data_IF_533690532592
#
_entry.id   IF_533690532592
#
_cell.length_a   1.000
_cell.length_b   1.000
_cell.length_c   1.000
_cell.angle_alpha   90.00
_cell.angle_beta   90.00
_cell.angle_gamma   90.00
#
_symmetry.space_group_name_H-M   'P 1'
#
loop_
_entity.id
_entity.type
_entity.pdbx_description
1 polymer ?
#
# COMPACT_ATOMS: atom_id res chain seq x y z
N UNK A 1 -12.10 60.29 9.05
CA UNK A 1 -11.41 59.28 10.21
C UNK A 1 -12.18 58.09 8.80
N UNK A 2 -11.58 57.77 7.89
CA UNK A 2 -12.10 56.09 7.52
C UNK A 2 -11.13 54.95 7.47
N UNK A 3 -12.15 54.10 8.50
CA UNK A 3 -11.56 52.72 9.13
C UNK A 3 -11.51 51.88 8.07
N UNK A 4 -10.32 51.28 7.70
CA UNK A 4 -10.44 50.45 6.93
C UNK A 4 -10.05 48.63 7.65
N UNK A 5 -11.14 48.41 7.32
CA UNK A 5 -11.35 47.05 7.76
C UNK A 5 -10.72 46.10 7.45
N UNK A 6 -9.20 45.71 7.67
CA UNK A 6 -8.69 44.49 7.36
C UNK A 6 -9.14 43.29 7.23
N UNK A 7 -9.63 42.60 6.02
CA UNK A 7 -10.64 41.21 5.95
C UNK A 7 -9.08 40.19 6.18
N UNK A 8 -8.95 39.75 7.34
CA UNK A 8 -7.87 38.02 7.72
C UNK A 8 -8.58 37.37 6.59
N UNK A 9 -8.21 36.75 5.17
CA UNK A 9 -8.19 35.96 4.52
C UNK A 9 -7.57 34.40 5.12
N UNK A 10 -8.32 33.71 5.67
CA UNK A 10 -8.36 32.46 6.40
C UNK A 10 -7.36 31.49 5.10
N UNK A 11 -6.40 30.73 5.18
CA UNK A 11 -5.90 29.86 4.54
C UNK A 11 -6.96 29.14 3.84
N UNK A 12 -7.07 28.56 2.85
CA UNK A 12 -7.70 27.81 1.93
C UNK A 12 -7.45 26.05 2.35
N UNK A 13 -7.80 25.52 3.31
CA UNK A 13 -7.07 24.30 3.61
C UNK A 13 -7.26 23.30 2.14
N UNK A 14 -6.68 22.81 1.77
CA UNK A 14 -6.48 22.21 0.40
C UNK A 14 -7.50 20.81 0.83
N UNK A 15 -8.28 21.25 -0.09
CA UNK A 15 -9.54 20.24 -0.17
C UNK A 15 -8.76 18.83 -1.29
N UNK A 16 -9.23 17.79 -0.64
CA UNK A 16 -8.78 16.82 -1.30
C UNK A 16 -9.91 16.80 -2.33
N UNK A 17 -8.83 17.27 -3.66
CA UNK A 17 -9.63 17.53 -5.15
C UNK A 17 -10.29 15.67 -5.26
N UNK A 18 -11.69 15.30 -5.21
CA UNK A 18 -12.25 14.45 -5.32
C UNK A 18 -11.33 13.46 -6.68
N UNK A 19 -11.49 12.23 -6.48
CA UNK A 19 -10.82 11.31 -7.56
C UNK A 19 -11.38 11.16 -8.90
N UNK A 20 -10.84 12.09 -9.88
CA UNK A 20 -11.45 12.39 -11.12
C UNK A 20 -11.61 11.24 -12.25
N UNK A 21 -12.37 10.78 -12.82
CA UNK A 21 -12.51 9.44 -13.19
C UNK A 21 -11.63 9.56 -14.62
N UNK A 22 -11.03 10.95 -15.37
CA UNK A 22 -9.72 10.51 -16.10
C UNK A 22 -8.86 10.26 -15.12
N UNK A 23 -8.04 10.61 -13.94
CA UNK A 23 -7.15 10.28 -13.48
C UNK A 23 -6.80 8.41 -13.19
N UNK A 24 -8.12 7.88 -12.32
CA UNK A 24 -8.35 6.89 -12.43
C UNK A 24 -8.65 5.98 -13.61
N UNK A 25 -9.21 6.61 -13.94
CA UNK A 25 -9.02 5.32 -15.82
C UNK A 25 -7.40 5.17 -16.26
N UNK A 26 -6.74 6.32 -16.19
CA UNK A 26 -5.32 6.16 -16.19
C UNK A 26 -4.37 5.00 -15.59
N UNK A 27 -5.50 5.14 -14.41
CA UNK A 27 -4.31 3.67 -13.30
C UNK A 27 -4.74 2.30 -13.90
N UNK A 28 -6.46 2.54 -14.11
CA UNK A 28 -7.30 1.58 -14.16
C UNK A 28 -6.42 0.75 -15.71
N UNK A 29 -6.40 2.06 -16.34
CA UNK A 29 -5.54 1.41 -17.62
C UNK A 29 -4.02 0.60 -17.56
N UNK A 30 -3.36 0.66 -16.71
CA UNK A 30 -2.43 0.21 -16.24
C UNK A 30 -2.07 -1.06 -15.85
N UNK A 31 -3.00 -1.32 -14.83
CA UNK A 31 -3.40 -2.74 -13.93
C UNK A 31 -4.02 -3.80 -15.32
N UNK A 32 -4.79 -2.86 -16.30
CA UNK A 32 -5.61 -4.01 -17.31
C UNK A 32 -4.80 -4.50 -18.46
N UNK A 33 -4.09 -3.50 -18.86
CA UNK A 33 -2.29 -4.00 -19.42
C UNK A 33 -1.53 -4.94 -19.04
N UNK A 34 -1.78 -5.27 -17.93
CA UNK A 34 -0.42 -5.88 -17.04
C UNK A 34 -1.13 -7.00 -15.86
N UNK A 35 -2.34 -7.28 -15.77
CA UNK A 35 -3.34 -8.04 -14.59
C UNK A 35 -2.83 -9.83 -15.62
N UNK A 36 -2.75 -9.20 -17.05
CA UNK A 36 -3.06 -10.67 -17.81
C UNK A 36 -1.76 -10.92 -19.21
N UNK A 37 -0.92 -10.08 -18.67
CA UNK A 37 0.55 -10.05 -19.33
C UNK A 37 1.20 -10.54 -18.65
N UNK A 38 1.33 -11.99 -19.16
CA UNK A 38 2.58 -13.07 -18.49
C UNK A 38 4.16 -12.69 -19.13
N UNK A 39 4.56 -12.26 -20.07
CA UNK A 39 5.92 -11.92 -19.97
C UNK A 39 6.25 -10.09 -20.19
N UNK A 40 7.14 -9.89 -19.79
CA UNK A 40 8.77 -10.32 -18.80
C UNK A 40 7.78 -10.33 -17.65
N UNK A 41 8.31 -11.77 -16.88
CA UNK A 41 8.18 -12.17 -15.74
C UNK A 41 8.98 -12.88 -14.66
N UNK A 42 9.07 -12.14 -13.82
CA UNK A 42 10.09 -12.75 -12.72
C UNK A 42 9.72 -13.90 -11.80
N UNK A 43 10.10 -15.04 -11.97
CA UNK A 43 8.96 -16.11 -10.94
C UNK A 43 10.20 -16.18 -9.66
N UNK A 44 9.37 -15.69 -8.43
CA UNK A 44 10.40 -15.59 -7.09
C UNK A 44 10.24 -16.72 -6.22
N UNK A 45 10.44 -17.90 -6.50
CA UNK A 45 11.06 -19.37 -6.00
C UNK A 45 12.37 -19.69 -5.98
N UNK A 46 11.71 -21.00 -5.21
CA UNK A 46 12.85 -21.81 -5.24
C UNK A 46 13.00 -23.30 -5.82
N UNK A 47 13.33 -23.47 -6.58
CA UNK A 47 13.18 -24.58 -7.56
C UNK A 47 14.05 -25.66 -6.74
N UNK A 48 13.08 -26.87 -6.41
CA UNK A 48 13.73 -28.13 -5.52
C UNK A 48 13.98 -28.97 -6.66
N UNK A 49 13.36 -28.71 -7.90
CA UNK A 49 13.68 -29.68 -8.94
C UNK A 49 13.21 -29.37 -10.58
N UNK A 50 12.81 -29.60 -12.11
CA UNK A 50 12.97 -29.24 -13.48
C UNK A 50 11.44 -29.17 -13.19
N UNK A 51 10.38 -29.87 -12.82
CA UNK A 51 9.37 -29.89 -12.39
C UNK A 51 8.86 -28.57 -11.53
N UNK A 52 9.66 -27.48 -11.04
CA UNK A 52 9.52 -26.05 -10.73
C UNK A 52 9.46 -25.26 -11.67
N UNK A 53 10.32 -25.32 -12.81
CA UNK A 53 10.12 -24.36 -13.55
C UNK A 53 9.33 -24.91 -14.65
N UNK A 54 8.23 -24.66 -14.65
CA UNK A 54 6.92 -24.20 -15.36
C UNK A 54 6.68 -22.77 -15.73
N UNK A 55 5.68 -22.48 -17.22
CA UNK A 55 5.89 -20.69 -16.94
C UNK A 55 4.67 -20.41 -15.67
N UNK A 56 4.88 -19.12 -15.65
CA UNK A 56 4.07 -18.85 -14.80
C UNK A 56 2.41 -18.81 -14.54
N UNK A 57 1.82 -18.58 -16.20
CA UNK A 57 0.02 -19.15 -15.85
C UNK A 57 0.02 -20.80 -15.38
N UNK A 58 1.05 -21.45 -15.32
CA UNK A 58 1.29 -22.94 -14.88
C UNK A 58 1.53 -23.20 -13.40
N UNK A 59 2.26 -22.56 -12.78
CA UNK A 59 2.78 -21.67 -11.65
C UNK A 59 1.67 -20.90 -10.89
N UNK A 60 1.22 -20.27 -11.02
CA UNK A 60 0.04 -19.14 -11.08
C UNK A 60 -1.05 -18.61 -11.16
N UNK A 61 -1.76 -19.49 -11.23
CA UNK A 61 -2.60 -19.09 -12.68
C UNK A 61 -3.76 -18.00 -12.38
N UNK A 62 -4.05 -17.36 -11.37
CA UNK A 62 -4.36 -16.24 -10.95
C UNK A 62 -3.72 -15.19 -11.24
N UNK A 63 -2.70 -15.05 -10.24
CA UNK A 63 -1.77 -13.69 -10.47
C UNK A 63 -0.06 -13.91 -11.07
N UNK A 64 -0.54 -14.30 -12.70
CA UNK A 64 0.86 -14.67 -13.46
C UNK A 64 1.18 -13.73 -14.18
N UNK A 65 0.37 -12.52 -14.15
CA UNK A 65 0.81 -11.27 -14.77
C UNK A 65 1.52 -10.12 -14.33
N UNK A 66 2.11 -8.86 -14.97
CA UNK A 66 2.22 -7.81 -14.07
C UNK A 66 3.60 -8.01 -13.82
N UNK A 67 4.48 -9.20 -14.51
CA UNK A 67 5.81 -8.55 -14.17
C UNK A 67 6.37 -9.64 -12.86
N UNK A 68 5.53 -9.53 -11.95
CA UNK A 68 5.69 -10.80 -10.34
C UNK A 68 4.39 -10.87 -9.65
N UNK A 69 4.24 -11.67 -8.91
CA UNK A 69 3.29 -12.32 -8.13
C UNK A 69 2.62 -11.14 -7.55
N UNK A 70 3.03 -10.64 -6.56
CA UNK A 70 2.92 -9.20 -5.96
C UNK A 70 2.26 -8.39 -6.68
N UNK A 71 3.11 -7.47 -8.17
CA UNK A 71 2.55 -6.91 -8.69
C UNK A 71 0.99 -7.31 -9.24
N UNK A 72 1.17 -8.20 -9.69
CA UNK A 72 -0.34 -9.01 -10.23
C UNK A 72 -1.63 -8.75 -8.63
N UNK A 73 -0.97 -9.12 -7.74
CA UNK A 73 -2.08 -9.06 -6.85
C UNK A 73 -2.21 -7.85 -6.72
N UNK A 74 -1.77 -6.91 -6.13
CA UNK A 74 -2.25 -5.50 -5.96
C UNK A 74 -2.50 -4.52 -7.41
N UNK A 75 -2.29 -5.36 -8.66
CA UNK A 75 -3.34 -4.64 -9.67
C UNK A 75 -4.57 -4.91 -10.02
N UNK A 76 -4.61 -6.47 -9.33
CA UNK A 76 -6.28 -6.99 -9.37
C UNK A 76 -6.64 -6.22 -7.96
N UNK A 77 -6.28 -5.63 -6.82
CA UNK A 77 -6.97 -4.82 -5.49
C UNK A 77 -7.02 -3.51 -6.90
N UNK A 78 -6.16 -2.93 -7.09
CA UNK A 78 -6.40 -1.72 -7.94
C UNK A 78 -7.82 -1.75 -8.68
N UNK A 79 -7.82 -2.64 -9.92
CA UNK A 79 -9.00 -2.84 -10.29
C UNK A 79 -10.07 -3.19 -9.38
N UNK A 80 -10.57 -3.80 -8.33
CA UNK A 80 -11.53 -4.25 -7.28
C UNK A 80 -11.76 -2.63 -6.71
N UNK A 81 -10.77 -1.88 -6.42
CA UNK A 81 -10.96 -0.72 -5.88
C UNK A 81 -11.57 0.12 -6.57
N UNK A 82 -10.78 0.49 -7.53
CA UNK A 82 -11.13 1.71 -8.58
C UNK A 82 -12.75 1.18 -9.12
N UNK A 83 -13.37 -0.10 -9.81
CA UNK A 83 -14.72 -0.55 -9.87
C UNK A 83 -15.65 -0.21 -8.77
N UNK A 84 -15.09 -0.47 -7.63
CA UNK A 84 -15.83 -0.55 -6.46
C UNK A 84 -16.29 0.91 -6.27
N UNK A 85 -15.40 2.15 -6.29
CA UNK A 85 -15.44 3.65 -5.60
C UNK A 85 -16.39 4.20 -7.42
N UNK A 86 -15.74 4.17 -8.42
CA UNK A 86 -16.34 4.45 -9.78
C UNK A 86 -16.90 3.84 -10.26
N UNK A 87 -18.44 2.98 -9.73
CA UNK A 87 -19.14 1.97 -10.70
C UNK A 87 -19.59 2.49 -11.57
N UNK A 88 -19.54 3.46 -12.39
CA UNK A 88 -20.29 4.09 -13.49
C UNK A 88 -19.52 4.56 -14.83
N UNK A 89 -17.38 4.73 -14.22
CA UNK A 89 -16.55 4.67 -15.28
C UNK A 89 -16.37 4.08 -15.71
N UNK A 90 -15.82 4.72 -17.44
CA UNK A 90 -15.67 3.83 -18.23
C UNK A 90 -14.86 2.40 -17.86
N UNK A 91 -13.94 2.45 -17.36
CA UNK A 91 -12.95 1.83 -17.04
C UNK A 91 -13.84 0.54 -15.78
N UNK A 92 -14.92 0.60 -15.50
CA UNK A 92 -15.27 -0.45 -14.63
C UNK A 92 -16.30 -1.31 -15.03
N UNK A 93 -16.42 -1.81 -16.10
CA UNK A 93 -16.67 -3.06 -16.76
C UNK A 93 -15.90 -3.62 -17.33
N UNK A 94 -14.37 -2.93 -18.01
CA UNK A 94 -13.12 -3.44 -17.98
C UNK A 94 -12.41 -4.09 -17.08
N UNK A 95 -12.72 -3.52 -15.22
CA UNK A 95 -12.07 -3.81 -14.80
C UNK A 95 -12.79 -5.20 -13.93
N UNK A 96 -13.89 -4.90 -13.90
CA UNK A 96 -14.97 -6.08 -13.23
C UNK A 96 -14.46 -7.39 -14.35
N UNK A 97 -14.80 -7.01 -15.98
CA UNK A 97 -14.44 -8.74 -16.61
C UNK A 97 -12.82 -8.90 -16.23
N UNK A 98 -12.13 -7.58 -15.92
CA UNK A 98 -10.23 -8.76 -15.45
C UNK A 98 -10.20 -9.39 -14.35
N UNK A 99 -11.04 -9.35 -13.50
CA UNK A 99 -11.69 -9.49 -11.85
C UNK A 99 -12.30 -11.06 -12.00
N UNK A 100 -13.34 -11.20 -13.08
CA UNK A 100 -14.08 -12.46 -12.89
C UNK A 100 -13.37 -13.04 -13.68
N UNK A 101 -12.67 -13.16 -15.07
CA UNK A 101 -11.48 -13.72 -15.50
C UNK A 101 -10.42 -14.55 -14.55
N UNK A 102 -9.74 -13.72 -13.74
CA UNK A 102 -8.81 -14.47 -12.69
C UNK A 102 -9.39 -15.24 -11.61
N UNK A 103 -10.28 -14.23 -10.83
CA UNK A 103 -10.64 -15.09 -9.48
C UNK A 103 -12.20 -16.27 -9.81
N UNK A 104 -11.59 -16.92 -10.67
CA UNK A 104 -12.60 -18.09 -10.76
C UNK A 104 -12.39 -19.51 -9.43
N UNK A 105 -12.92 -20.23 -8.92
CA UNK A 105 -12.75 -21.05 -7.95
C UNK A 105 -11.75 -22.10 -8.65
N UNK A 106 -11.46 -22.45 -10.04
CA UNK A 106 -10.20 -23.10 -10.51
C UNK A 106 -9.33 -22.76 -10.55
N UNK A 107 -9.10 -21.25 -10.73
CA UNK A 107 -7.61 -20.55 -10.57
C UNK A 107 -7.11 -20.32 -9.55
N UNK A 108 -8.23 -19.71 -8.72
CA UNK A 108 -7.79 -19.76 -7.06
C UNK A 108 -7.74 -21.10 -6.51
N UNK A 109 -7.77 -22.40 -6.87
CA UNK A 109 -7.57 -23.55 -6.16
C UNK A 109 -6.23 -23.59 -6.57
N UNK A 110 -5.67 -23.09 -7.82
CA UNK A 110 -4.56 -24.03 -8.60
C UNK A 110 -3.27 -23.59 -7.69
N UNK A 111 -3.72 -21.78 -7.81
CA UNK A 111 -2.66 -20.52 -7.18
C UNK A 111 -2.65 -21.30 -5.55
N UNK A 112 -3.71 -21.85 -4.46
CA UNK A 112 -3.53 -22.52 -3.42
C UNK A 112 -2.59 -23.32 -3.05
N UNK A 113 -3.23 -23.94 -4.49
CA UNK A 113 -2.01 -25.56 -4.41
C UNK A 113 -0.47 -24.95 -4.07
N UNK A 114 -0.50 -24.09 -5.30
CA UNK A 114 0.81 -23.87 -5.80
C UNK A 114 1.51 -23.00 -4.21
N UNK A 115 0.94 -22.24 -3.37
CA UNK A 115 1.77 -22.00 -1.75
C UNK A 115 1.44 -23.13 -1.10
N UNK A 116 1.13 -23.90 -1.14
CA UNK A 116 1.14 -25.45 -0.24
C UNK A 116 2.56 -26.01 -0.74
N UNK A 117 2.89 -25.75 -2.03
CA UNK A 117 4.04 -26.56 -2.33
C UNK A 117 5.75 -26.34 -1.91
N UNK A 118 6.09 -27.71 -1.83
CA UNK A 118 7.70 -27.70 -1.04
C UNK A 118 8.68 -25.98 -1.43
N UNK A 119 8.97 -25.59 -0.73
CA UNK A 119 10.16 -24.47 -0.86
C UNK A 119 9.24 -23.50 -0.73
N UNK A 120 8.05 -23.23 -0.91
CA UNK A 120 6.97 -21.80 -0.61
C UNK A 120 6.88 -21.24 0.45
N UNK A 121 7.51 -21.63 1.76
CA UNK A 121 7.61 -20.96 2.97
C UNK A 121 7.35 -19.45 3.46
N UNK A 122 8.88 -19.22 2.38
CA UNK A 122 9.07 -17.84 2.43
C UNK A 122 8.38 -16.65 1.29
N UNK A 123 7.83 -17.61 0.24
CA UNK A 123 6.90 -16.95 -0.64
C UNK A 123 6.33 -15.88 -0.66
N UNK A 124 6.88 -14.62 -1.44
CA UNK A 124 6.14 -13.07 -1.06
C UNK A 124 5.73 -12.72 0.65
N UNK A 125 6.16 -13.29 1.09
CA UNK A 125 6.62 -12.57 2.53
C UNK A 125 7.31 -11.57 3.11
N UNK A 126 7.00 -10.43 3.52
CA UNK A 126 5.32 -10.33 3.80
C UNK A 126 4.75 -9.90 3.13
N UNK A 127 5.14 -8.33 1.88
CA UNK A 127 4.80 -7.78 1.09
C UNK A 127 3.59 -8.77 0.24
N UNK A 128 3.91 -9.35 -0.65
CA UNK A 128 2.82 -9.95 -1.14
C UNK A 128 1.74 -10.51 -0.57
N UNK A 129 2.00 -11.09 0.20
CA UNK A 129 1.13 -11.83 1.24
C UNK A 129 0.12 -10.57 1.59
N UNK A 130 0.84 -9.35 2.17
CA UNK A 130 -0.44 -8.48 2.78
C UNK A 130 -1.19 -7.71 1.73
N UNK A 131 -0.50 -7.56 0.58
CA UNK A 131 -1.44 -7.20 -0.74
C UNK A 131 -2.68 -8.04 -0.76
N UNK A 132 -2.50 -9.54 -0.83
CA UNK A 132 -3.52 -10.30 -1.29
C UNK A 132 -4.46 -9.84 -0.17
N UNK A 133 -4.14 -10.66 1.54
CA UNK A 133 -4.60 -9.63 2.34
C UNK A 133 -5.67 -8.26 2.47
N UNK A 134 -5.17 -7.39 1.47
CA UNK A 134 -5.89 -5.92 1.14
C UNK A 134 -6.59 -6.59 -0.48
N UNK A 135 -6.52 -6.91 -0.86
CA UNK A 135 -7.27 -7.63 -2.08
C UNK A 135 -8.43 -8.04 -1.20
N UNK A 136 -8.44 -9.18 -0.41
CA UNK A 136 -9.50 -10.13 0.24
C UNK A 136 -10.21 -8.67 0.99
N UNK A 137 -9.83 -7.74 1.94
CA UNK A 137 -10.53 -6.82 2.63
C UNK A 137 -11.31 -6.07 1.95
N UNK A 138 -10.88 -5.17 0.45
CA UNK A 138 -11.44 -4.73 -0.68
C UNK A 138 -13.04 -5.51 -1.32
N UNK A 139 -12.86 -6.94 -1.66
CA UNK A 139 -13.84 -7.64 -1.64
C UNK A 139 -14.78 -7.66 -0.87
N UNK A 140 -14.61 -8.29 0.36
CA UNK A 140 -15.39 -8.28 1.60
C UNK A 140 -16.24 -7.07 1.89
N UNK A 141 -15.39 -5.93 1.60
CA UNK A 141 -16.29 -4.69 1.93
C UNK A 141 -16.82 -4.11 0.99
N UNK A 142 -17.14 -4.91 -0.09
CA UNK A 142 -17.56 -4.69 -1.46
C UNK A 142 -19.45 -4.84 -1.27
N UNK A 143 -20.42 -4.28 -0.96
CA UNK A 143 -21.64 -4.77 -1.33
C UNK A 143 -22.21 -4.84 -2.88
N UNK A 144 -21.78 -6.10 -3.49
CA UNK A 144 -21.93 -6.50 -4.60
C UNK A 144 -21.67 -8.25 -4.75
N UNK A 145 -22.78 -8.73 -5.26
CA UNK A 145 -23.22 -10.38 -5.70
C UNK A 145 -21.79 -10.63 -6.03
N UNK A 146 -21.10 -10.19 -7.51
CA UNK A 146 -20.05 -10.58 -7.94
C UNK A 146 -18.40 -10.67 -7.01
N UNK A 147 -18.60 -9.70 -6.80
CA UNK A 147 -17.64 -9.46 -5.25
C UNK A 147 -17.93 -10.13 -4.47
N UNK A 148 -18.89 -10.25 -4.04
CA UNK A 148 -18.67 -11.68 -2.72
C UNK A 148 -18.70 -12.69 -3.22
N UNK A 149 -19.08 -13.47 -4.46
CA UNK A 149 -18.13 -14.83 -5.00
C UNK A 149 -17.14 -14.17 -4.78
N UNK A 150 -16.42 -13.83 -6.00
CA UNK A 150 -14.85 -13.72 -5.77
C UNK A 150 -14.37 -13.84 -4.13
N UNK A 151 -14.39 -12.94 -3.35
CA UNK A 151 -14.35 -13.49 -1.68
C UNK A 151 -14.45 -14.58 -1.03
N UNK A 152 -15.04 -15.24 -1.39
CA UNK A 152 -15.59 -16.40 -1.06
C UNK A 152 -14.79 -17.71 -1.97
N UNK A 153 -14.36 -17.13 -3.23
CA UNK A 153 -13.88 -18.19 -4.25
C UNK A 153 -11.84 -17.59 -3.10
N UNK A 154 -11.60 -16.60 -3.20
CA UNK A 154 -10.58 -16.51 -2.47
C UNK A 154 -9.85 -16.96 -1.19
N UNK A 155 -11.61 -16.90 -0.49
CA UNK A 155 -11.03 -17.62 1.09
C UNK A 155 -10.03 -18.31 1.68
N UNK A 156 -9.78 -19.61 0.83
CA UNK A 156 -9.00 -20.74 0.49
C UNK A 156 -7.11 -19.72 0.75
N UNK A 157 -7.05 -19.23 -0.17
CA UNK A 157 -5.69 -18.48 -0.57
C UNK A 157 -5.57 -17.50 0.39
N UNK A 158 -6.90 -16.64 1.19
CA UNK A 158 -6.84 -15.52 1.98
C UNK A 158 -6.17 -16.40 3.12
N UNK A 159 -6.95 -17.36 4.07
CA UNK A 159 -6.61 -18.31 4.76
C UNK A 159 -5.56 -18.88 4.82
N UNK A 160 -4.50 -19.26 4.01
CA UNK A 160 -3.11 -19.50 3.85
C UNK A 160 -2.00 -18.80 4.06
N UNK A 161 -2.32 -17.22 3.66
CA UNK A 161 -1.57 -16.13 3.17
C UNK A 161 -1.67 -15.78 4.85
N UNK A 162 -2.96 -15.68 5.53
CA UNK A 162 -2.98 -15.34 7.26
C UNK A 162 -1.94 -15.88 8.02
N UNK A 163 -2.40 -17.15 8.17
CA UNK A 163 -1.30 -18.15 8.66
C UNK A 163 -0.18 -18.47 8.46
N UNK A 164 0.23 -17.85 7.30
CA UNK A 164 2.00 -18.02 7.13
C UNK A 164 2.64 -16.53 7.70
N UNK A 165 1.62 -15.69 7.73
CA UNK A 165 1.63 -14.53 8.59
C UNK A 165 1.80 -15.12 10.28
N UNK A 166 1.22 -15.52 10.19
CA UNK A 166 1.15 -15.92 12.03
C UNK A 166 1.91 -17.01 12.16
N UNK A 167 2.16 -17.70 11.36
CA UNK A 167 3.34 -19.05 11.73
C UNK A 167 4.36 -18.48 11.83
N UNK A 168 4.61 -17.17 11.33
CA UNK A 168 5.97 -16.32 10.97
C UNK A 168 6.83 -15.31 12.34
N UNK A 169 5.59 -14.55 12.44
CA UNK A 169 5.48 -13.42 13.30
C UNK A 169 5.85 -13.75 14.34
N UNK A 170 5.65 -14.72 15.07
CA UNK A 170 6.29 -15.12 16.49
C UNK A 170 7.67 -15.64 16.32
N UNK A 171 8.64 -15.91 15.52
CA UNK A 171 9.63 -16.09 14.94
C UNK A 171 10.63 -15.30 15.21
N UNK A 172 9.94 -14.26 14.27
CA UNK A 172 10.87 -12.74 14.02
C UNK A 172 11.17 -12.01 15.55
N UNK A 173 12.70 -11.91 15.46
CA UNK A 173 13.36 -11.51 16.63
C UNK A 173 12.82 -9.59 16.65
N UNK A 174 13.87 -9.60 15.58
CA UNK A 174 13.82 -8.08 14.88
C UNK A 174 12.68 -7.55 13.51
N UNK A 175 11.98 -6.68 14.13
CA UNK A 175 11.87 -5.99 12.30
C UNK A 175 12.37 -5.95 11.42
N UNK A 176 12.10 -6.15 10.30
CA UNK A 176 12.52 -5.35 8.92
C UNK A 176 12.50 -4.29 8.46
N UNK A 177 13.68 -3.35 8.50
CA UNK A 177 13.80 -1.59 7.94
C UNK A 177 14.35 -1.55 6.81
N UNK A 178 13.93 -2.45 5.86
CA UNK A 178 14.30 -1.55 4.55
C UNK A 178 13.30 -1.04 3.77
N UNK A 179 13.35 -0.22 2.90
CA UNK A 179 12.79 0.39 2.13
C UNK A 179 12.29 -0.43 1.06
N UNK A 180 11.97 -1.74 0.65
CA UNK A 180 12.09 -2.48 -0.48
C UNK A 180 11.03 -3.68 0.62
N UNK A 181 10.54 -4.64 -0.32
CA UNK A 181 9.41 -5.92 0.01
C UNK A 181 9.24 -6.37 1.30
N UNK A 182 10.30 -6.60 1.52
CA UNK A 182 10.76 -7.47 2.88
C UNK A 182 10.63 -6.74 4.50
N UNK A 183 9.99 -4.93 3.84
CA UNK A 183 9.45 -4.15 5.08
C UNK A 183 8.53 -4.50 6.01
N UNK A 184 8.80 -4.28 7.58
CA UNK A 184 7.56 -5.30 8.18
C UNK A 184 6.52 -4.07 8.35
N UNK A 185 6.80 -2.63 8.47
CA UNK A 185 5.93 -1.86 9.00
C UNK A 185 5.14 -1.79 8.20
N UNK A 186 5.17 -1.81 7.02
CA UNK A 186 3.74 -1.35 5.89
C UNK A 186 3.50 -2.59 5.56
N UNK A 187 3.92 -3.32 5.75
CA UNK A 187 3.08 -4.81 5.58
C UNK A 187 2.18 -5.29 6.46
N UNK A 188 2.28 -5.02 7.92
CA UNK A 188 1.45 -4.94 9.33
C UNK A 188 0.55 -3.78 9.06
N UNK A 189 0.98 -2.54 8.49
CA UNK A 189 -0.02 -1.70 8.20
C UNK A 189 -1.53 -2.47 7.40
N UNK A 190 -0.76 -2.56 6.13
CA UNK A 190 -1.72 -3.53 5.35
C UNK A 190 -2.61 -5.04 6.06
N UNK A 191 -2.10 -5.47 6.89
CA UNK A 191 -2.69 -6.75 7.66
C UNK A 191 -3.56 -6.47 8.70
N UNK A 192 -3.60 -5.24 9.28
CA UNK A 192 -4.24 -4.64 10.02
C UNK A 192 -5.23 -3.81 9.79
N UNK A 193 -5.18 -3.69 8.36
CA UNK A 193 -6.33 -3.24 7.60
C UNK A 193 -7.49 -4.04 7.13
N UNK A 194 -6.67 -5.21 6.48
CA UNK A 194 -7.59 -6.43 6.57
C UNK A 194 -8.06 -7.01 7.92
N UNK A 195 -7.79 -7.24 8.73
CA UNK A 195 -8.07 -7.84 10.27
C UNK A 195 -9.02 -7.29 10.52
N UNK A 196 -9.12 -5.89 10.60
CA UNK A 196 -10.21 -5.01 10.94
C UNK A 196 -11.41 -5.53 10.40
N UNK A 197 -11.62 -6.18 9.06
CA UNK A 197 -12.89 -6.45 7.89
C UNK A 197 -13.07 -7.67 8.44
N UNK A 198 -12.27 -8.72 9.13
CA UNK A 198 -12.96 -9.70 9.74
C UNK A 198 -13.04 -10.36 10.59
N UNK A 199 -13.55 -11.20 11.28
CA UNK A 199 -14.08 -11.32 12.57
C UNK A 199 -13.28 -11.56 13.50
N UNK A 200 -12.15 -12.71 13.01
CA UNK A 200 -11.40 -12.88 13.71
C UNK A 200 -10.36 -12.13 14.03
N UNK A 201 -10.29 -11.60 15.74
CA UNK A 201 -9.26 -10.58 15.91
C UNK A 201 -7.67 -11.09 16.50
N UNK A 202 -7.77 -12.42 16.25
CA UNK A 202 -6.28 -12.93 16.70
C UNK A 202 -5.33 -12.24 15.86
N UNK A 203 -5.15 -12.57 14.76
CA UNK A 203 -4.47 -11.54 13.99
C UNK A 203 -4.40 -10.25 13.98
N UNK A 204 -5.31 -9.55 14.08
CA UNK A 204 -5.04 -8.20 14.95
C UNK A 204 -4.56 -7.86 15.89
N UNK A 205 -4.42 -8.74 16.91
CA UNK A 205 -3.60 -8.54 18.28
C UNK A 205 -2.49 -8.90 18.17
N UNK A 206 -2.18 -10.18 17.18
CA UNK A 206 -1.13 -10.23 16.99
C UNK A 206 0.25 -9.92 16.55
N UNK A 207 -0.74 -9.15 15.32
CA UNK A 207 -0.04 -8.29 14.66
C UNK A 207 0.46 -6.64 15.40
N UNK A 208 -0.40 -6.15 16.68
CA UNK A 208 -0.23 -5.27 17.09
C UNK A 208 0.81 -5.44 18.20
N UNK A 209 0.68 -6.28 19.14
CA UNK A 209 1.61 -7.25 19.74
C UNK A 209 3.19 -6.92 19.66
N UNK A 210 3.46 -7.16 18.50
CA UNK A 210 4.69 -7.63 17.78
C UNK A 210 5.24 -5.96 17.09
N UNK A 211 3.98 -5.30 16.91
CA UNK A 211 4.64 -3.62 16.61
C UNK A 211 4.95 -2.98 17.66
N UNK A 212 4.19 -3.72 18.37
CA UNK A 212 4.54 -2.51 20.24
C UNK A 212 6.04 -3.22 20.60
N UNK A 213 6.01 -4.51 20.79
CA UNK A 213 7.53 -5.37 20.92
C UNK A 213 8.63 -4.65 19.89
N UNK A 214 8.47 -4.50 18.75
CA UNK A 214 9.73 -3.90 17.74
C UNK A 214 9.76 -2.45 17.69
N UNK A 215 8.83 -1.45 18.12
CA UNK A 215 8.88 -0.23 17.63
C UNK A 215 8.28 0.85 18.74
N UNK A 216 7.64 0.14 19.68
CA UNK A 216 7.48 1.25 20.75
C UNK A 216 8.83 1.78 21.84
N UNK A 217 10.13 1.34 21.55
CA UNK A 217 10.92 1.90 22.35
C UNK A 217 11.78 2.71 21.24
N UNK A 218 11.52 2.95 19.83
CA UNK A 218 12.12 3.29 18.67
C UNK A 218 12.53 4.81 19.04
N UNK A 219 13.75 5.58 19.07
CA UNK A 219 13.57 6.85 18.85
C UNK A 219 14.60 7.20 17.96
N UNK A 220 14.92 8.77 17.21
CA UNK A 220 15.41 9.26 16.79
C UNK A 220 15.84 8.61 15.67
N UNK A 221 14.98 8.36 14.30
CA UNK A 221 14.75 7.58 13.30
C UNK A 221 16.10 8.10 12.32
N UNK A 222 15.84 7.41 11.49
CA UNK A 222 18.01 8.24 11.06
C UNK A 222 16.99 8.75 9.35
N UNK A 223 16.39 9.39 9.51
CA UNK A 223 15.14 9.83 8.13
C UNK A 223 16.12 10.03 7.25
N UNK A 224 17.86 11.23 7.51
CA UNK A 224 18.67 11.91 6.80
C UNK A 224 18.93 10.95 5.79
N UNK A 225 18.79 9.40 6.38
CA UNK A 225 20.05 8.60 5.95
C UNK A 225 18.46 7.52 4.27
N UNK A 226 18.08 8.76 4.25
CA UNK A 226 16.60 7.97 3.37
C UNK A 226 16.60 8.76 2.63
N UNK A 227 16.28 8.22 1.20
CA UNK A 227 15.97 7.05 0.72
C UNK A 227 17.48 6.38 0.87
N UNK A 228 17.80 4.99 0.33
CA UNK A 228 18.26 4.35 -0.03
C UNK A 228 18.24 3.86 -1.77
N UNK A 229 19.54 4.05 -2.80
CA UNK A 229 19.28 4.02 -3.42
C UNK A 229 17.99 3.47 -4.72
N UNK A 230 17.07 2.63 -4.17
CA UNK A 230 16.33 2.27 -4.76
C UNK A 230 14.82 1.77 -3.80
N UNK A 231 15.29 2.61 -2.96
CA UNK A 231 13.96 2.28 -1.94
C UNK A 231 12.50 2.66 -2.67
N UNK A 232 11.41 2.07 -2.03
CA UNK A 232 10.23 2.38 -2.37
C UNK A 232 9.10 2.82 -1.35
N UNK A 233 9.24 2.78 0.09
CA UNK A 233 9.07 2.68 1.02
C UNK A 233 10.17 3.56 1.55
N UNK A 234 9.73 4.35 2.49
CA UNK A 234 10.30 5.37 4.16
C UNK A 234 10.29 4.07 4.86
N UNK A 235 11.14 3.11 5.73
CA UNK A 235 11.38 2.97 6.45
C UNK A 235 11.20 3.37 8.15
N UNK A 236 11.44 4.98 8.66
CA UNK A 236 10.94 5.69 9.29
C UNK A 236 9.32 6.16 9.70
N UNK A 237 9.16 6.57 7.36
CA UNK A 237 7.61 7.30 8.09
C UNK A 237 6.84 5.70 7.97
N UNK A 238 7.26 4.50 7.22
CA UNK A 238 6.31 3.18 7.48
C UNK A 238 6.01 3.14 8.69
N UNK A 239 7.20 2.57 9.68
CA UNK A 239 6.81 2.98 11.14
C UNK A 239 6.06 4.10 11.75
N UNK A 240 6.32 5.24 11.65
CA UNK A 240 5.28 6.33 11.81
C UNK A 240 3.89 6.18 11.73
N UNK A 241 3.50 5.26 10.18
CA UNK A 241 2.03 5.56 10.07
C UNK A 241 1.73 4.27 10.17
N UNK A 242 2.62 3.25 10.45
CA UNK A 242 1.80 1.82 11.42
C UNK A 242 1.50 2.16 13.02
N UNK A 243 2.67 3.29 13.43
CA UNK A 243 2.38 3.41 14.95
C UNK A 243 1.13 4.92 15.32
N UNK A 244 1.07 4.95 14.25
CA UNK A 244 -0.36 6.04 14.77
C UNK A 244 -2.16 5.38 14.23
N UNK A 245 -1.48 3.96 13.92
CA UNK A 245 -2.87 2.71 13.88
C UNK A 245 -3.04 2.05 14.85
N UNK A 246 -1.64 1.79 16.02
CA UNK A 246 -1.72 1.32 16.97
C UNK A 246 -2.02 2.12 18.60
N UNK A 247 -1.29 3.81 18.44
CA UNK A 247 -1.51 4.32 20.00
C UNK A 247 -2.38 5.22 19.81
N UNK A 248 -3.55 5.29 20.44
CA UNK A 248 -4.15 6.63 20.92
C UNK A 248 -3.35 7.78 20.42
N UNK A 249 -4.40 9.35 19.96
CA UNK A 249 -3.47 9.82 19.68
C UNK A 249 -2.67 11.13 20.03
N UNK A 250 -3.04 10.86 21.67
CA UNK A 250 -1.98 11.75 22.62
C UNK A 250 -0.59 10.99 22.69
N UNK A 251 -1.09 9.33 23.09
CA UNK A 251 0.36 8.54 23.15
C UNK A 251 1.73 8.57 21.89
N UNK A 252 0.68 8.59 20.64
CA UNK A 252 1.01 8.74 19.52
C UNK A 252 2.21 9.69 19.21
N UNK A 253 1.56 11.04 19.83
CA UNK A 253 2.17 12.70 19.43
C UNK A 253 3.29 12.39 20.70
N UNK A 254 3.47 11.56 21.32
CA UNK A 254 4.70 11.83 22.32
C UNK A 254 5.26 10.92 21.77
N UNK A 255 5.12 9.77 21.74
CA UNK A 255 6.03 8.41 20.53
C UNK A 255 7.02 8.92 19.61
N UNK A 256 5.91 9.80 19.10
CA UNK A 256 6.51 10.70 17.42
C UNK A 256 7.45 11.28 17.46
N UNK A 257 7.06 12.43 18.96
CA UNK A 257 8.23 13.52 19.42
C UNK A 257 9.74 13.06 20.03
N UNK A 258 9.66 11.85 20.22
CA UNK A 258 10.69 10.86 20.38
C UNK A 258 11.89 10.17 19.19
N UNK A 259 10.95 9.40 18.56
CA UNK A 259 11.02 9.18 16.84
C UNK A 259 11.38 9.98 16.26
N UNK A 260 10.75 11.37 15.91
CA UNK A 260 11.11 12.11 14.78
C UNK A 260 11.25 13.11 15.67
N UNK A 261 12.42 13.77 16.15
CA UNK A 261 12.29 14.48 17.33
C UNK A 261 12.56 16.37 16.39
N UNK A 262 12.88 15.76 14.92
CA UNK A 262 13.70 17.24 14.12
C UNK A 262 12.22 17.33 13.38
N UNK A 263 11.28 16.96 13.34
CA UNK A 263 9.90 17.52 12.68
C UNK A 263 9.55 18.87 12.88
N UNK A 264 9.40 19.52 12.09
CA UNK A 264 9.34 21.00 12.28
C UNK A 264 7.80 21.18 12.71
N UNK A 265 7.85 22.43 13.35
CA UNK A 265 6.53 23.28 14.36
C UNK A 265 5.63 23.80 13.20
N UNK A 266 6.11 24.35 11.99
CA UNK A 266 5.64 25.01 11.21
C UNK A 266 5.70 24.47 9.70
N UNK A 267 4.90 25.26 8.71
CA UNK A 267 4.04 24.31 7.58
C UNK A 267 5.48 24.44 6.71
N UNK A 268 6.57 24.28 6.53
CA UNK A 268 7.18 23.54 6.05
C UNK A 268 7.50 22.49 5.33
N UNK A 269 7.59 22.46 3.75
CA UNK A 269 8.32 21.11 3.21
C UNK A 269 8.99 20.47 3.35
N UNK A 270 10.15 21.37 3.53
CA UNK A 270 11.91 21.11 3.10
C UNK A 270 12.59 20.45 3.84
N UNK A 271 11.88 19.56 5.24
CA UNK A 271 12.39 18.90 5.65
C UNK A 271 12.55 17.37 5.22
N UNK A 272 11.67 17.21 3.94
CA UNK A 272 11.48 15.41 3.44
C UNK A 272 11.53 16.29 1.97
N UNK A 273 12.37 16.38 1.45
CA UNK A 273 12.38 16.54 -0.75
C UNK A 273 12.09 15.60 -1.06
N UNK A 274 11.33 15.42 -2.43
CA UNK A 274 10.88 14.28 -3.46
C UNK A 274 12.36 13.80 -3.80
N UNK A 275 12.25 12.35 -3.87
CA UNK A 275 13.03 11.48 -4.68
C UNK A 275 13.43 12.17 -6.31
N UNK A 276 14.08 11.97 -6.90
CA UNK A 276 14.32 12.21 -8.04
C UNK A 276 15.08 11.01 -8.57
N UNK A 277 14.05 10.69 -9.96
CA UNK A 277 14.74 9.38 -10.51
C UNK A 277 15.46 10.00 -12.03
N UNK A 278 16.90 9.94 -11.68
CA UNK A 278 17.68 9.56 -12.61
C UNK A 278 17.72 9.16 -14.03
N UNK A 279 17.05 8.30 -14.13
CA UNK A 279 16.89 7.23 -15.25
C UNK A 279 15.71 6.30 -14.79
N UNK A 280 14.86 6.41 -15.55
CA UNK A 280 13.33 5.90 -15.99
C UNK A 280 13.27 4.91 -16.11
N UNK A 281 14.76 4.40 -17.24
CA UNK A 281 14.29 3.32 -18.03
C UNK A 281 14.80 2.21 -17.35
N UNK A 282 15.71 2.45 -16.16
CA UNK A 282 16.16 1.29 -14.97
C UNK A 282 15.07 0.85 -13.94
N UNK A 283 14.52 0.06 -14.01
CA UNK A 283 13.61 -0.45 -13.16
C UNK A 283 13.77 -0.26 -12.09
N UNK A 284 14.58 -0.31 -11.37
CA UNK A 284 15.10 -0.49 -9.81
C UNK A 284 15.32 1.08 -9.42
N UNK A 285 15.95 2.05 -10.34
CA UNK A 285 15.70 3.34 -10.10
C UNK A 285 14.42 4.14 -9.86
N UNK A 286 13.33 3.61 -10.53
CA UNK A 286 11.75 3.88 -11.15
C UNK A 286 11.16 3.86 -9.61
N UNK A 287 12.26 2.76 -8.64
CA UNK A 287 11.48 2.85 -7.49
C UNK A 287 11.04 3.96 -6.60
N UNK A 288 11.88 4.78 -6.94
CA UNK A 288 12.00 6.14 -6.34
C UNK A 288 10.76 6.86 -6.51
N UNK A 289 9.96 6.45 -7.78
CA UNK A 289 8.98 7.04 -8.46
C UNK A 289 7.71 6.91 -6.53
N UNK A 290 7.60 5.40 -6.95
CA UNK A 290 7.20 4.68 -5.61
C UNK A 290 7.73 4.88 -4.28
N UNK A 291 8.59 5.54 -4.46
CA UNK A 291 9.22 6.23 -2.94
C UNK A 291 8.06 7.64 -2.55
N UNK A 292 8.08 8.06 -3.90
CA UNK A 292 7.62 9.85 -4.03
C UNK A 292 5.89 9.14 -3.59
N UNK A 293 4.96 8.50 -3.86
CA UNK A 293 3.78 8.27 -3.39
C UNK A 293 3.52 7.40 -1.94
N UNK A 294 4.38 6.57 -1.60
CA UNK A 294 4.66 5.96 -0.48
C UNK A 294 4.64 7.35 0.38
N UNK A 295 5.61 8.20 0.61
CA UNK A 295 5.83 9.27 1.36
C UNK A 295 4.59 10.76 1.58
N UNK A 296 4.30 9.76 0.17
CA UNK A 296 2.98 11.10 0.26
C UNK A 296 2.04 10.68 1.53
N UNK A 297 1.28 9.17 1.59
CA UNK A 297 0.06 8.86 2.00
C UNK A 297 0.46 8.52 3.44
N UNK A 298 2.34 7.98 3.48
CA UNK A 298 2.38 7.61 5.28
C UNK A 298 2.33 9.49 5.75
N UNK A 299 2.98 10.33 5.93
CA UNK A 299 2.34 11.85 6.20
C UNK A 299 1.54 12.20 6.14
N UNK A 300 0.35 11.97 5.21
CA UNK A 300 -1.30 11.93 5.60
C UNK A 300 -1.57 11.07 6.49
N UNK A 301 -1.19 10.02 6.45
CA UNK A 301 -1.54 8.65 8.09
C UNK A 301 -1.09 9.75 9.04
N UNK A 302 0.38 9.80 9.06
CA UNK A 302 0.69 10.18 10.24
C UNK A 302 0.13 11.75 10.96
N UNK A 303 -0.20 12.54 9.91
CA UNK A 303 -1.30 14.05 10.20
C UNK A 303 -2.51 13.43 11.19
N UNK A 304 -3.26 12.42 10.30
CA UNK A 304 -4.18 11.87 10.72
C UNK A 304 -3.99 11.28 11.99
N UNK A 305 -3.63 10.72 12.40
CA UNK A 305 -3.00 10.08 13.71
C UNK A 305 -2.76 10.93 15.08
N UNK A 306 -2.27 12.20 14.57
CA UNK A 306 -1.91 13.27 15.77
C UNK A 306 -3.07 13.80 15.99
N UNK A 307 -3.23 14.40 16.93
CA UNK A 307 -4.07 15.74 18.21
C UNK A 307 -4.35 16.61 16.69
N UNK A 308 -5.68 16.90 16.69
CA UNK A 308 -6.28 18.31 15.60
C UNK A 308 -4.86 19.48 15.93
N UNK A 309 -4.52 20.12 17.10
CA UNK A 309 -3.72 20.94 17.44
C UNK A 309 -2.17 21.18 17.35
N UNK A 310 -1.64 19.57 16.74
CA UNK A 310 -0.50 19.13 16.90
C UNK A 310 0.28 20.11 15.76
N UNK A 311 0.91 21.11 16.56
CA UNK A 311 1.87 22.20 15.49
C UNK A 311 2.58 21.27 14.64
N UNK A 312 2.81 19.68 14.64
CA UNK A 312 3.71 19.54 13.28
C UNK A 312 2.64 18.84 12.31
N UNK A 313 1.22 19.04 12.23
CA UNK A 313 0.47 18.26 10.99
C UNK A 313 0.72 19.47 9.69
N UNK A 314 1.03 21.00 9.91
CA UNK A 314 0.73 21.71 8.94
C UNK A 314 2.35 21.00 7.92
N UNK A 315 3.48 20.83 8.83
CA UNK A 315 4.92 20.60 7.97
C UNK A 315 4.34 19.09 7.28
N UNK A 316 4.07 18.04 7.84
CA UNK A 316 3.41 16.85 7.26
C UNK A 316 3.00 16.90 6.40
N UNK A 317 1.95 17.72 6.25
CA UNK A 317 0.89 17.88 5.30
C UNK A 317 1.46 18.71 4.01
N UNK A 318 2.14 19.46 4.36
CA UNK A 318 3.07 19.77 3.80
C UNK A 318 3.75 19.38 2.52
N UNK A 319 4.81 18.45 3.05
CA UNK A 319 5.61 17.40 2.66
C UNK A 319 5.02 16.50 2.23
N UNK A 320 3.45 16.11 2.48
CA UNK A 320 2.77 15.00 2.03
C UNK A 320 2.24 15.56 0.91
N UNK A 321 1.85 16.64 0.69
CA UNK A 321 1.34 17.67 -0.66
C UNK A 321 2.79 17.62 -2.11
N UNK A 322 3.80 17.47 -1.58
CA UNK A 322 4.80 17.77 -2.10
C UNK A 322 5.06 16.31 -2.89
N UNK A 323 5.55 15.45 -2.35
CA UNK A 323 5.60 13.79 -2.56
C UNK A 323 4.21 13.59 -3.40
N UNK A 324 2.80 14.06 -3.04
CA UNK A 324 1.64 13.84 -3.55
C UNK A 324 1.62 14.00 -5.40
N UNK A 325 2.05 15.45 -5.14
CA UNK A 325 2.58 16.11 -6.52
C UNK A 325 3.72 15.37 -7.58
N UNK A 326 4.45 15.37 -6.57
CA UNK A 326 6.06 14.64 -7.72
C UNK A 326 5.56 12.95 -7.79
N UNK A 327 5.38 12.03 -6.99
CA UNK A 327 4.79 11.00 -7.66
C UNK A 327 3.77 10.53 -8.66
N UNK A 328 2.42 11.58 -8.11
CA UNK A 328 1.22 11.23 -9.31
C UNK A 328 1.70 11.47 -10.96
N UNK A 329 2.95 12.69 -10.98
CA UNK A 329 3.44 12.81 -11.97
C UNK A 329 3.74 11.68 -12.84
N UNK A 330 4.79 11.14 -12.36
CA UNK A 330 5.47 9.72 -12.62
C UNK A 330 4.25 8.60 -12.93
N UNK A 331 3.12 8.89 -13.02
CA UNK A 331 1.88 7.45 -12.91
C UNK A 331 1.96 7.75 -14.75
N UNK A 332 2.78 7.17 -15.26
CA UNK A 332 2.42 6.95 -16.78
C UNK A 332 2.50 5.83 -17.80
N UNK A 333 3.34 4.98 -17.55
CA UNK A 333 3.15 3.68 -18.04
C UNK A 333 4.31 3.77 -19.18
N UNK A 334 5.16 4.48 -19.44
CA UNK A 334 6.13 4.71 -20.34
C UNK A 334 7.26 3.85 -19.98
N UNK A 335 7.22 3.38 -19.38
CA UNK A 335 8.43 2.02 -18.85
C UNK A 335 7.93 0.83 -18.31
N UNK A 336 7.14 0.20 -18.81
CA UNK A 336 6.25 -1.10 -18.34
C UNK A 336 7.45 -1.48 -16.90
N UNK A 337 8.44 -1.90 -17.11
CA UNK A 337 9.35 -2.91 -16.21
C UNK A 337 9.28 -2.05 -14.72
N UNK A 338 9.89 -0.69 -14.67
CA UNK A 338 9.66 -0.02 -14.07
C UNK A 338 8.55 0.39 -13.13
N UNK A 339 7.42 0.87 -13.91
CA UNK A 339 5.79 1.88 -13.85
C UNK A 339 5.05 0.76 -13.98
N UNK A 340 4.75 -0.70 -13.94
CA UNK A 340 3.64 -1.09 -14.13
C UNK A 340 2.78 -1.44 -12.63
N UNK A 341 3.26 -1.11 -11.51
CA UNK A 341 3.01 -0.94 -10.22
C UNK A 341 2.60 0.24 -9.47
N UNK A 342 3.17 1.28 -10.28
CA UNK A 342 2.62 2.54 -9.75
C UNK A 342 1.57 2.99 -9.45
N UNK A 343 0.61 2.68 -10.81
CA UNK A 343 -1.03 2.79 -10.85
C UNK A 343 -1.55 2.16 -9.63
N UNK A 344 -0.71 1.18 -8.47
CA UNK A 344 -1.12 0.45 -7.12
C UNK A 344 -1.51 1.82 -6.24
N UNK A 345 -0.26 1.90 -6.55
CA UNK A 345 0.45 2.85 -5.42
C UNK A 345 -0.49 4.00 -5.40
N UNK A 346 -0.51 4.58 -6.73
CA UNK A 346 -1.11 5.93 -7.31
C UNK A 346 -2.91 5.81 -6.26
N UNK A 347 -3.19 4.75 -7.07
CA UNK A 347 -4.54 4.22 -6.38
C UNK A 347 -4.73 4.10 -4.42
N UNK A 348 -3.56 3.45 -3.96
CA UNK A 348 -4.15 3.20 -2.89
C UNK A 348 -3.86 5.43 -2.25
N UNK A 349 -2.98 5.86 -2.85
CA UNK A 349 -3.00 7.31 -2.05
C UNK A 349 -4.15 8.33 -1.86
N UNK A 350 -4.83 7.87 -3.25
CA UNK A 350 -5.55 9.05 -4.22
C UNK A 350 -7.39 8.35 -3.42
N UNK A 351 -7.19 7.04 -3.27
CA UNK A 351 -8.36 6.74 -2.81
C UNK A 351 -8.38 6.45 -0.95
N UNK A 352 -6.92 7.22 -0.35
CA UNK A 352 -7.11 7.35 1.25
C UNK A 352 -7.11 6.14 1.49
N UNK A 353 -6.70 4.42 0.51
CA UNK A 353 -6.87 3.81 1.60
C UNK A 353 -5.80 3.23 2.88
N UNK A 354 -6.18 2.79 4.00
CA UNK A 354 -5.41 3.18 5.35
C UNK A 354 -5.08 4.62 6.14
N UNK A 355 -6.18 5.77 5.62
CA UNK A 355 -6.82 6.14 6.58
C UNK A 355 -7.93 6.04 7.28
N UNK A 356 -8.12 6.41 8.35
CA UNK A 356 -9.61 6.11 8.93
C UNK A 356 -10.41 6.61 7.54
N UNK A 357 -11.40 5.55 8.28
CA UNK A 357 -12.65 6.28 7.51
C UNK A 357 -13.02 7.77 7.81
N UNK A 358 -13.43 8.16 7.33
CA UNK A 358 -14.18 9.62 7.55
C UNK A 358 -15.76 9.60 8.19
N UNK A 359 -15.28 9.57 9.03
CA UNK A 359 -17.02 9.63 9.86
C UNK A 359 -17.49 10.62 8.69
N UNK A 360 -18.89 10.08 8.43
CA UNK A 360 -19.79 11.00 8.08
C UNK A 360 -20.11 11.97 9.41
N UNK A 361 -19.27 13.34 9.06
CA UNK A 361 -19.80 14.23 9.90
C UNK A 361 -21.33 14.27 10.02
N UNK A 362 -22.33 14.35 10.62
CA UNK A 362 -23.45 14.55 10.70
C UNK A 362 -23.36 15.83 11.01
#
# INVERSE_FOLDING_TARGET
MLLLAAGLALPAGAQQTALDEATAGRFATLALDCVHREYPNKIGHVLAGDQDALPPRELTPTFYGCYDWHSSVHGHWLLARLARVLPHAGFAAPARAALAKSLTADQLAGEANYLEGPGRVSFERPYGLAWLLQLAAELRGWDDQEAQLWAFSLGRLERQAAKRIADWLPKLDHPIRTGEHSQTAFAFGLILDWARTVPEAEMGALVEARSRKFYLDDRNCPLAYEPSGQDFLSPCLAEADLMRRILPPPAFAAWLGGFLPHLPLEGSAAWLEPAVVSDPTDPKLAHLDGLNLSRAWMPEGIAAGLPTADPRRSAVLAAAARHRAAGLRSVTGEHYVGGHWLGSFATYLVTGRGLPDRATSD
#
